data_IF_185183236208
#
_entry.id   IF_185183236208
#
_cell.length_a   1.000
_cell.length_b   1.000
_cell.length_c   1.000
_cell.angle_alpha   90.00
_cell.angle_beta   90.00
_cell.angle_gamma   90.00
#
_symmetry.space_group_name_H-M   'P 1'
#
loop_
_entity.id
_entity.type
_entity.pdbx_description
1 polymer ?
#
# COMPACT_ATOMS: atom_id res chain seq x y z
N UNK A 1 -39.37 45.35 2.27
CA UNK A 1 -39.00 44.59 3.52
C UNK A 1 -38.67 43.05 2.86
N UNK A 2 -39.49 42.96 1.89
CA UNK A 2 -39.05 41.06 1.15
C UNK A 2 -37.44 41.04 0.97
N UNK A 3 -36.91 41.96 -0.39
CA UNK A 3 -35.78 41.82 -1.17
C UNK A 3 -34.49 41.39 -0.25
N UNK A 4 -34.25 41.89 0.89
CA UNK A 4 -33.06 41.72 1.73
C UNK A 4 -33.09 40.47 2.25
N UNK A 5 -34.20 40.05 2.87
CA UNK A 5 -34.60 38.35 3.11
C UNK A 5 -34.26 37.17 2.03
N UNK A 6 -34.81 37.74 1.03
CA UNK A 6 -34.24 36.78 -0.24
C UNK A 6 -32.75 36.51 -0.62
N UNK A 7 -31.92 37.64 -0.65
CA UNK A 7 -30.62 37.81 -0.52
C UNK A 7 -29.61 36.96 0.52
N UNK A 8 -30.34 37.47 1.54
CA UNK A 8 -29.68 36.67 2.23
C UNK A 8 -29.95 35.15 2.45
N UNK A 9 -30.79 34.32 1.86
CA UNK A 9 -31.35 33.26 2.41
C UNK A 9 -30.33 32.56 1.26
N UNK A 10 -30.00 33.28 0.16
CA UNK A 10 -29.38 32.41 -1.22
C UNK A 10 -27.91 32.47 -0.58
N UNK A 11 -27.25 33.68 0.02
CA UNK A 11 -25.92 33.56 0.41
C UNK A 11 -25.50 32.70 1.50
N UNK A 12 -26.67 32.31 2.71
CA UNK A 12 -26.73 31.01 3.75
C UNK A 12 -26.59 29.68 2.92
N UNK A 13 -27.49 29.67 1.86
CA UNK A 13 -27.45 28.52 0.66
C UNK A 13 -25.98 28.12 0.06
N UNK A 14 -25.85 29.01 -0.35
CA UNK A 14 -24.40 29.39 -1.34
C UNK A 14 -23.11 28.97 -0.34
N UNK A 15 -23.16 29.13 1.06
CA UNK A 15 -22.12 29.01 2.21
C UNK A 15 -22.25 27.56 2.31
N UNK A 16 -23.33 27.20 2.71
CA UNK A 16 -23.78 25.91 2.78
C UNK A 16 -23.56 24.72 1.76
N UNK A 17 -23.43 25.20 0.32
CA UNK A 17 -23.25 24.14 -0.78
C UNK A 17 -21.64 24.42 -1.14
N UNK A 18 -20.98 25.51 -0.86
CA UNK A 18 -19.36 25.71 -0.93
C UNK A 18 -18.67 24.60 0.17
N UNK A 19 -19.23 24.45 1.24
CA UNK A 19 -18.83 23.73 2.61
C UNK A 19 -18.74 22.53 2.20
N UNK A 20 -19.66 21.40 1.63
CA UNK A 20 -20.29 19.94 1.41
C UNK A 20 -19.39 20.30 -0.05
N UNK A 21 -19.06 20.99 -1.07
CA UNK A 21 -18.24 20.76 -2.69
C UNK A 21 -16.84 20.46 -1.72
N UNK A 22 -16.11 21.58 -1.06
CA UNK A 22 -15.13 21.57 -0.61
C UNK A 22 -14.59 20.41 0.07
N UNK A 23 -15.81 19.50 0.85
CA UNK A 23 -14.99 18.29 1.58
C UNK A 23 -15.47 17.51 0.54
N UNK A 24 -16.34 17.43 -0.13
CA UNK A 24 -16.07 16.13 -1.12
C UNK A 24 -15.03 16.37 -2.36
N UNK A 25 -14.56 17.01 -2.54
CA UNK A 25 -13.37 17.66 -3.42
C UNK A 25 -12.02 17.18 -2.93
N UNK A 26 -11.99 17.28 -1.29
CA UNK A 26 -10.95 16.78 -0.22
C UNK A 26 -11.28 15.18 -0.69
N UNK A 27 -12.03 14.99 -0.23
CA UNK A 27 -12.30 13.06 -0.01
C UNK A 27 -11.83 12.59 -1.95
N UNK A 28 -12.65 13.44 -3.03
CA UNK A 28 -12.09 12.79 -4.13
C UNK A 28 -10.50 12.76 -4.32
N UNK A 29 -9.79 13.81 -4.01
CA UNK A 29 -8.68 13.86 -3.91
C UNK A 29 -7.85 12.67 -3.14
N UNK A 30 -8.12 12.77 -1.51
CA UNK A 30 -7.93 11.31 -0.99
C UNK A 30 -7.91 10.12 -2.16
N UNK A 31 -8.55 10.25 -2.13
CA UNK A 31 -8.95 8.65 -2.87
C UNK A 31 -8.44 8.58 -4.10
N UNK A 32 -8.16 9.96 -5.13
CA UNK A 32 -7.24 9.67 -5.92
C UNK A 32 -5.35 9.23 -6.18
N UNK A 33 -5.47 10.22 -4.77
CA UNK A 33 -3.95 9.81 -4.21
C UNK A 33 -4.00 8.32 -4.03
N UNK A 34 -4.69 7.61 -2.90
CA UNK A 34 -4.49 6.22 -2.58
C UNK A 34 -4.19 5.66 -4.14
N UNK A 35 -5.25 5.67 -4.99
CA UNK A 35 -5.04 4.74 -5.90
C UNK A 35 -4.06 5.22 -7.08
N UNK A 36 -3.43 6.40 -7.13
CA UNK A 36 -2.21 6.29 -7.57
C UNK A 36 -0.90 5.86 -6.99
N UNK A 37 -0.81 5.89 -5.49
CA UNK A 37 0.01 5.14 -4.89
C UNK A 37 -0.35 3.80 -5.11
N UNK A 38 -0.75 3.17 -5.03
CA UNK A 38 -1.62 2.12 -5.45
C UNK A 38 -1.01 1.54 -6.68
N UNK A 39 -1.34 2.12 -7.34
CA UNK A 39 -0.87 1.90 -9.14
C UNK A 39 1.19 2.07 -9.38
N UNK A 40 1.36 3.06 -8.44
CA UNK A 40 2.59 3.34 -8.80
C UNK A 40 3.32 1.88 -8.12
N UNK A 41 2.74 1.66 -6.81
CA UNK A 41 3.19 0.28 -6.16
C UNK A 41 2.91 -0.97 -6.95
N UNK A 42 1.77 -1.09 -7.33
CA UNK A 42 1.45 -2.08 -8.65
C UNK A 42 3.11 -2.02 -9.66
N UNK A 43 3.54 -0.94 -10.32
CA UNK A 43 3.39 -1.09 -11.36
C UNK A 43 5.42 -0.82 -11.86
N UNK A 44 5.82 -0.78 -9.87
CA UNK A 44 7.23 -0.43 -9.97
C UNK A 44 7.79 -1.20 -8.84
N UNK A 45 6.65 -2.15 -8.01
CA UNK A 45 7.16 -3.02 -6.89
C UNK A 45 6.64 -4.41 -7.20
N UNK A 46 5.27 -4.48 -7.61
CA UNK A 46 4.87 -5.88 -8.08
C UNK A 46 5.31 -6.60 -9.40
N UNK A 47 4.55 -5.71 -10.54
CA UNK A 47 4.87 -5.97 -12.00
C UNK A 47 6.37 -5.56 -12.62
N UNK A 48 6.91 -4.58 -11.60
CA UNK A 48 8.06 -4.58 -11.85
C UNK A 48 9.17 -6.05 -11.61
N UNK A 49 9.66 -6.66 -12.61
CA UNK A 49 10.25 -8.27 -13.28
C UNK A 49 11.40 -7.76 -12.21
N UNK A 50 11.92 -7.56 -11.25
CA UNK A 50 13.07 -7.30 -10.53
C UNK A 50 14.03 -8.22 -10.74
N UNK A 51 14.65 -8.81 -11.54
CA UNK A 51 15.83 -9.39 -11.72
C UNK A 51 16.49 -9.64 -10.94
N UNK A 52 16.99 -10.52 -10.27
CA UNK A 52 17.14 -11.34 -9.10
C UNK A 52 18.48 -10.31 -8.87
N UNK A 53 19.66 -9.98 -9.76
CA UNK A 53 20.28 -9.01 -9.64
C UNK A 53 20.17 -7.24 -9.09
N UNK A 54 18.55 -7.03 -9.77
CA UNK A 54 18.74 -5.79 -9.60
C UNK A 54 18.27 -5.35 -7.83
N UNK A 55 17.61 -6.75 -7.29
CA UNK A 55 17.25 -6.76 -5.94
C UNK A 55 18.42 -7.06 -5.02
N UNK A 56 19.67 -7.72 -5.51
CA UNK A 56 20.65 -7.82 -5.05
C UNK A 56 21.58 -6.46 -4.53
N UNK A 57 21.70 -5.65 -6.19
CA UNK A 57 22.16 -4.23 -6.06
C UNK A 57 21.57 -3.17 -5.30
N UNK A 58 19.96 -3.67 -5.34
CA UNK A 58 19.37 -2.31 -4.39
C UNK A 58 19.49 -2.53 -2.49
N UNK A 59 20.20 -3.87 -2.10
CA UNK A 59 20.16 -4.14 -1.21
C UNK A 59 21.18 -4.11 -0.58
N UNK A 60 22.45 -4.11 -1.44
CA UNK A 60 23.88 -3.63 -1.59
C UNK A 60 23.96 -2.23 -1.77
N UNK A 61 23.20 -1.45 -2.27
CA UNK A 61 23.12 -0.07 -1.72
C UNK A 61 22.59 0.62 -0.86
N UNK A 62 21.54 0.30 0.09
CA UNK A 62 20.55 0.47 1.00
C UNK A 62 21.01 0.12 2.12
N UNK A 63 21.93 -1.16 2.33
CA UNK A 63 22.41 -2.04 3.15
C UNK A 63 23.33 -0.93 4.26
N UNK A 64 23.74 -0.92 5.09
CA UNK A 64 24.96 -0.49 5.51
C UNK A 64 25.62 -1.55 6.27
N UNK A 65 25.40 -2.81 6.18
CA UNK A 65 25.97 -4.19 6.19
C UNK A 65 26.17 -5.14 5.04
N UNK A 66 27.43 -5.61 4.56
CA UNK A 66 28.01 -6.43 3.04
C UNK A 66 26.73 -7.38 3.60
N UNK A 67 26.30 -7.82 2.12
CA UNK A 67 25.26 -8.57 1.79
C UNK A 67 25.91 -10.03 2.37
N UNK A 68 25.10 -10.68 3.15
CA UNK A 68 24.95 -11.60 3.70
C UNK A 68 24.03 -12.73 2.52
N UNK A 69 24.91 -13.42 2.05
CA UNK A 69 24.80 -14.98 0.85
C UNK A 69 23.38 -15.84 1.75
N UNK A 70 23.98 -16.28 2.63
CA UNK A 70 23.97 -17.35 3.51
C UNK A 70 22.38 -17.15 4.01
N UNK A 71 22.24 -16.10 4.39
CA UNK A 71 21.05 -15.32 5.46
C UNK A 71 20.09 -15.19 3.93
N UNK A 72 20.47 -14.74 3.08
CA UNK A 72 19.63 -14.46 1.78
C UNK A 72 18.98 -15.59 1.36
N UNK A 73 19.73 -16.68 1.34
CA UNK A 73 19.41 -18.03 0.61
C UNK A 73 18.53 -18.81 1.43
N UNK A 74 18.64 -18.84 2.60
CA UNK A 74 18.11 -19.41 4.32
C UNK A 74 16.37 -18.57 3.83
N UNK A 75 16.56 -17.44 3.83
CA UNK A 75 15.07 -16.57 3.24
C UNK A 75 14.28 -17.11 2.74
N UNK A 76 14.96 -17.50 1.30
CA UNK A 76 13.93 -17.22 0.18
C UNK A 76 13.30 -18.60 0.18
N UNK A 77 14.49 -19.99 0.80
CA UNK A 77 13.37 -21.37 0.89
C UNK A 77 12.74 -21.54 2.03
N UNK A 78 12.74 -20.69 2.77
CA UNK A 78 11.84 -20.52 4.12
C UNK A 78 10.37 -19.88 2.96
N UNK A 79 11.03 -18.55 2.41
CA UNK A 79 9.16 -18.33 1.27
C UNK A 79 8.60 -19.16 0.36
N UNK A 80 9.37 -20.25 -0.15
CA UNK A 80 9.20 -21.40 -1.25
C UNK A 80 8.52 -22.14 -0.40
N UNK A 81 9.18 -22.70 0.95
CA UNK A 81 8.21 -23.29 1.89
C UNK A 81 6.77 -22.97 2.28
N UNK A 82 6.72 -21.40 2.41
CA UNK A 82 5.52 -20.94 2.50
C UNK A 82 4.69 -20.75 1.48
N UNK A 83 5.01 -20.64 0.52
CA UNK A 83 4.02 -20.84 -1.05
C UNK A 83 3.39 -21.94 -1.35
N UNK A 84 4.58 -23.10 -1.39
CA UNK A 84 4.02 -24.59 -1.33
C UNK A 84 2.98 -24.69 -0.18
N UNK A 85 3.56 -24.32 0.88
CA UNK A 85 2.14 -25.16 2.27
C UNK A 85 1.09 -23.61 1.84
N UNK A 86 0.68 -22.89 1.21
CA UNK A 86 -0.32 -22.23 1.34
C UNK A 86 -1.11 -22.67 0.20
N UNK A 87 -0.90 -23.35 -1.09
CA UNK A 87 -1.30 -24.20 -1.97
C UNK A 87 -1.58 -25.37 -1.22
N UNK A 88 -1.13 -26.40 -0.83
CA UNK A 88 -1.60 -27.20 -0.09
C UNK A 88 -2.66 -27.37 0.85
N UNK A 89 -3.15 -25.75 0.72
CA UNK A 89 -4.40 -25.84 1.78
C UNK A 89 -4.72 -26.29 3.30
N UNK A 90 -3.68 -26.43 4.00
CA UNK A 90 -3.51 -27.13 5.41
C UNK A 90 -4.19 -25.56 5.81
N UNK A 91 -4.47 -25.96 7.16
CA UNK A 91 -4.94 -24.75 8.34
C UNK A 91 -3.32 -24.52 9.11
N UNK A 92 -2.94 -22.88 9.06
CA UNK A 92 -2.27 -22.79 9.28
C UNK A 92 -2.09 -21.40 10.77
N UNK A 93 -1.34 -21.92 11.92
CA UNK A 93 -1.34 -20.73 12.75
C UNK A 93 -0.71 -19.91 12.03
N UNK A 94 -0.83 -19.01 12.55
CA UNK A 94 0.41 -17.36 12.28
C UNK A 94 1.77 -17.76 13.44
N UNK A 95 1.91 -18.70 14.10
CA UNK A 95 2.93 -18.99 14.47
C UNK A 95 4.03 -20.15 13.17
N UNK A 96 3.20 -20.89 12.85
CA UNK A 96 3.60 -22.30 11.68
C UNK A 96 4.28 -21.15 10.60
N UNK A 97 3.80 -19.99 10.12
CA UNK A 97 4.04 -19.42 9.25
C UNK A 97 5.72 -18.66 9.26
N UNK A 98 5.24 -18.51 10.99
CA UNK A 98 7.23 -17.93 11.10
C UNK A 98 7.80 -18.60 11.06
N UNK A 99 7.59 -19.76 11.84
CA UNK A 99 9.03 -20.91 12.45
C UNK A 99 8.23 -22.31 11.93
N UNK A 100 8.86 -22.20 10.88
CA UNK A 100 8.40 -23.71 9.80
C UNK A 100 9.11 -24.78 10.25
N UNK A 101 10.46 -24.46 11.34
CA UNK A 101 11.43 -25.42 11.14
C UNK A 101 11.33 -26.72 13.25
N UNK A 102 9.87 -25.83 13.46
CA UNK A 102 10.73 -26.19 15.08
C UNK A 102 11.06 -25.28 15.57
N UNK A 103 11.13 -25.72 17.02
CA UNK A 103 12.49 -25.43 17.97
C UNK A 103 12.99 -26.98 18.37
#
# INVERSE_FOLDING_TARGET
MGQNNAKNKIIEISKTIGKYALRWLYFAALISASVYAFWVWNKYIIKASWSEEKKQSYIQEQSVFSFDKESYEKAVNLLKIKEERLQSGEKYSGRDLFFPEGF
#
